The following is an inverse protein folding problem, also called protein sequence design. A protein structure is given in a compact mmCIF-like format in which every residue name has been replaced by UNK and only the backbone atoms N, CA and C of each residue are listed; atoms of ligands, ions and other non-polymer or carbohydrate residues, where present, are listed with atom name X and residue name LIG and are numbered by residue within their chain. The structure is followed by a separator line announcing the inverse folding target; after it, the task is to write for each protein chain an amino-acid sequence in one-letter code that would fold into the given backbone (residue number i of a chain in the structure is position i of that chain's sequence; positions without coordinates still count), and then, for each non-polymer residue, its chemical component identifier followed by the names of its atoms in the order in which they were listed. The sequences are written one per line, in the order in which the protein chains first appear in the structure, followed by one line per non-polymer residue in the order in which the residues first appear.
data_IF_197449061396
#
_entry.id   IF_197449061396
#
_cell.length_a   1.000
_cell.length_b   1.000
_cell.length_c   1.000
_cell.angle_alpha   90.00
_cell.angle_beta   90.00
_cell.angle_gamma   90.00
#
_symmetry.space_group_name_H-M   'P 1'
#
loop_
_entity.id
_entity.type
_entity.pdbx_description
1 polymer ?
#
# COMPACT_ATOMS: atom_id res chain seq x y z
N UNK A 1 0.43 -6.25 -19.36
CA UNK A 1 0.39 -5.78 -18.49
C UNK A 1 -1.05 -5.70 -17.39
N UNK A 2 -0.78 -6.26 -16.46
CA UNK A 2 -2.32 -6.66 -15.43
C UNK A 2 -2.77 -5.49 -15.86
N UNK A 3 -4.49 -5.50 -16.17
CA UNK A 3 -5.42 -4.70 -15.94
C UNK A 3 -5.96 -4.31 -14.48
N UNK A 4 -6.08 -3.12 -13.61
CA UNK A 4 -6.95 -3.09 -12.64
C UNK A 4 -7.95 -4.20 -12.42
N UNK A 5 -8.30 -4.50 -11.49
CA UNK A 5 -9.27 -4.91 -10.65
C UNK A 5 -10.70 -4.63 -10.84
N UNK A 6 -10.42 -3.77 -9.39
CA UNK A 6 -11.38 -3.08 -8.87
C UNK A 6 -10.72 -2.05 -8.83
N UNK A 7 -11.68 -0.12 -8.81
CA UNK A 7 -10.48 0.77 -8.27
C UNK A 7 -10.57 0.82 -6.37
N UNK A 8 -11.03 -0.14 -5.44
CA UNK A 8 -10.21 0.20 -3.79
C UNK A 8 -8.43 -0.93 -4.13
N UNK A 9 -8.47 -1.45 -5.59
CA UNK A 9 -6.67 -2.04 -5.50
C UNK A 9 -6.03 -1.19 -6.49
N UNK A 10 -6.13 -0.04 -6.39
CA UNK A 10 -5.42 1.00 -7.06
C UNK A 10 -5.21 2.21 -7.06
N UNK A 11 -4.37 2.95 -6.78
CA UNK A 11 -4.08 4.54 -6.57
C UNK A 11 -4.42 5.32 -7.62
N UNK A 12 -4.61 4.68 -9.04
CA UNK A 12 -5.13 5.70 -10.11
C UNK A 12 -5.99 4.70 -10.23
N UNK A 13 -7.38 4.75 -9.81
CA UNK A 13 -8.45 4.34 -10.82
C UNK A 13 -8.89 4.48 -12.25
N UNK A 14 -9.40 3.83 -12.77
CA UNK A 14 -9.70 3.27 -13.97
C UNK A 14 -8.69 3.92 -15.16
N UNK A 15 -7.16 3.84 -14.62
CA UNK A 15 -6.28 3.98 -15.47
C UNK A 15 -5.16 3.29 -15.22
N UNK A 16 -4.02 3.24 -15.03
CA UNK A 16 -2.83 2.00 -15.12
C UNK A 16 -2.68 1.57 -13.83
N UNK A 17 -2.88 -0.12 -13.57
CA UNK A 17 -3.03 -0.43 -12.35
C UNK A 17 -2.17 0.00 -11.62
N UNK A 18 -1.90 0.63 -10.15
CA UNK A 18 -1.47 1.09 -9.61
C UNK A 18 -1.11 0.73 -8.19
N UNK A 19 -0.89 -0.59 -7.69
CA UNK A 19 -1.24 -1.19 -6.26
C UNK A 19 -0.36 -0.17 -5.33
N UNK A 20 1.03 0.08 -5.58
CA UNK A 20 1.97 0.46 -4.69
C UNK A 20 2.81 1.72 -5.74
N UNK A 21 3.33 2.77 -4.57
CA UNK A 21 4.39 3.32 -5.39
C UNK A 21 5.15 4.18 -4.22
N UNK A 22 6.49 4.40 -4.70
CA UNK A 22 7.08 4.91 -3.63
C UNK A 22 6.93 6.97 -3.77
N UNK A 23 6.90 7.67 -2.10
CA UNK A 23 6.88 9.19 -2.68
C UNK A 23 8.70 9.48 -3.02
N UNK A 24 8.82 10.59 -3.10
CA UNK A 24 10.41 11.56 -3.56
C UNK A 24 11.37 10.96 -2.91
N UNK A 25 12.79 11.15 -3.26
CA UNK A 25 13.82 10.61 -2.57
C UNK A 25 14.14 11.16 -1.18
N UNK A 26 13.44 11.86 -1.09
CA UNK A 26 13.63 12.88 0.86
C UNK A 26 12.99 11.92 1.57
N UNK A 27 11.69 11.40 1.44
CA UNK A 27 10.96 10.76 2.79
C UNK A 27 10.49 9.06 2.66
N UNK A 28 10.79 8.86 1.17
CA UNK A 28 10.83 7.35 0.60
C UNK A 28 9.69 7.13 1.44
N UNK A 29 8.35 7.39 1.75
CA UNK A 29 6.96 6.72 2.30
C UNK A 29 6.55 5.99 1.22
N UNK A 30 5.95 5.33 1.43
CA UNK A 30 5.29 4.35 0.19
C UNK A 30 3.64 4.66 0.58
N UNK A 31 2.80 4.78 -0.78
CA UNK A 31 1.62 4.91 -0.51
C UNK A 31 0.88 3.63 -1.01
N UNK A 32 0.35 2.91 -0.88
CA UNK A 32 -0.39 1.55 -1.26
C UNK A 32 -1.61 1.13 -0.78
N UNK A 33 -2.13 0.34 -1.82
CA UNK A 33 -3.73 -0.34 -1.59
C UNK A 33 -3.31 -2.01 -0.58
N UNK A 34 -4.30 -2.26 0.58
CA UNK A 34 -4.26 -3.30 0.69
C UNK A 34 -5.81 -3.43 1.42
N UNK A 35 -6.15 -4.51 1.83
CA UNK A 35 -7.32 -5.37 3.08
C UNK A 35 -7.52 -4.15 3.80
N UNK A 36 -8.78 -3.31 3.79
CA UNK A 36 -9.51 -2.43 4.98
C UNK A 36 -8.59 -3.43 6.72
N UNK A 37 -8.80 -4.20 6.63
CA UNK A 37 -8.74 -5.48 7.87
C UNK A 37 -7.26 -5.54 7.85
N UNK A 38 -6.34 -5.52 6.76
CA UNK A 38 -4.99 -5.92 7.19
C UNK A 38 -4.39 -4.10 7.73
N UNK A 39 -4.51 -3.36 6.68
CA UNK A 39 -4.21 -1.62 6.95
C UNK A 39 -4.87 -1.49 8.12
N UNK A 40 -5.46 -1.40 9.09
CA UNK A 40 -6.20 -1.43 10.23
C UNK A 40 -5.24 -2.41 11.26
N UNK A 41 -5.04 -3.42 10.91
CA UNK A 41 -3.96 -3.97 11.77
C UNK A 41 -2.42 -3.37 11.78
N UNK A 42 -2.13 -3.23 10.87
CA UNK A 42 -0.83 -2.56 10.74
C UNK A 42 -0.66 -1.26 11.66
N UNK A 43 -1.85 -0.34 10.94
CA UNK A 43 -2.23 0.82 11.48
C UNK A 43 -1.73 0.56 13.45
N UNK A 44 -2.85 -0.19 13.75
CA UNK A 44 -2.65 -0.75 15.41
C UNK A 44 -1.30 -1.28 15.85
N UNK A 45 -0.36 -1.65 14.89
CA UNK A 45 1.06 -1.69 15.25
C UNK A 45 2.00 -0.46 14.70
N UNK A 46 1.25 0.71 14.19
CA UNK A 46 2.44 1.89 14.15
C UNK A 46 3.41 2.03 12.97
N UNK A 47 2.72 0.37 12.05
CA UNK A 47 3.20 0.26 10.77
C UNK A 47 3.22 1.46 9.51
N UNK A 48 1.42 1.46 9.30
CA UNK A 48 0.96 2.41 8.43
C UNK A 48 0.01 3.17 8.62
N UNK A 49 -0.25 4.32 8.20
CA UNK A 49 -0.86 5.66 8.42
C UNK A 49 -2.38 5.66 7.62
N UNK A 50 -3.64 5.55 8.14
CA UNK A 50 -4.69 5.57 6.48
C UNK A 50 -4.33 7.00 6.02
N UNK A 51 -4.39 6.94 4.58
CA UNK A 51 -4.40 7.73 3.90
C UNK A 51 -5.32 8.93 4.01
N UNK A 52 -4.98 10.22 4.37
CA UNK A 52 -5.66 11.37 4.60
C UNK A 52 -6.97 11.60 3.42
N UNK A 53 -6.95 10.62 2.55
CA UNK A 53 -7.91 11.31 1.41
C UNK A 53 -8.37 9.97 0.80
N UNK A 54 -8.78 9.05 1.61
CA UNK A 54 -8.77 7.30 0.89
C UNK A 54 -10.31 7.37 0.64
N UNK A 55 -10.33 7.17 -0.48
CA UNK A 55 -11.73 6.64 -0.99
C UNK A 55 -12.08 5.43 -0.37
N UNK A 56 -11.40 4.54 -0.15
CA UNK A 56 -12.43 2.87 -0.27
C UNK A 56 -11.79 2.49 1.29
N UNK A 57 -11.01 3.24 2.38
CA UNK A 57 -10.63 2.74 3.39
C UNK A 57 -9.34 1.47 2.69
N UNK A 58 -8.55 1.69 1.85
CA UNK A 58 -7.69 0.77 1.52
C UNK A 58 -6.15 1.51 0.78
N UNK A 59 -6.30 2.48 1.05
CA UNK A 59 -4.95 3.52 0.78
C UNK A 59 -4.37 3.77 1.96
N UNK A 60 -3.45 3.17 2.06
CA UNK A 60 -2.24 3.39 3.09
C UNK A 60 -0.84 4.05 3.11
N UNK A 61 -0.48 4.91 3.82
CA UNK A 61 0.95 5.50 4.02
C UNK A 61 1.86 4.66 4.54
N UNK A 62 3.30 3.92 4.63
CA UNK A 62 4.26 3.50 5.39
C UNK A 62 5.33 4.07 5.04
N UNK A 63 5.98 4.77 6.36
CA UNK A 63 7.44 5.27 6.58
C UNK A 63 8.50 4.68 5.85
N UNK A 64 9.45 5.26 5.34
CA UNK A 64 10.44 4.82 4.97
C UNK A 64 11.75 4.10 6.20
N UNK A 65 11.97 2.66 5.75
CA UNK A 65 12.64 1.73 6.75
C UNK A 65 14.03 2.46 6.89
N UNK A 66 14.68 2.24 8.75
CA UNK A 66 16.00 2.29 9.21
C UNK A 66 17.11 1.26 9.10
N UNK A 67 16.32 0.34 8.88
CA UNK A 67 17.37 -1.36 9.44
C UNK A 67 16.78 -1.79 8.21
N UNK A 68 17.82 -3.11 7.54
CA UNK A 68 17.35 -4.26 6.95
C UNK A 68 16.47 -4.98 7.40
N UNK A 69 16.22 -4.76 8.18
CA UNK A 69 14.84 -5.75 9.12
C UNK A 69 13.63 -5.24 9.03
N UNK A 70 13.82 -3.83 9.02
CA UNK A 70 12.95 -2.99 8.55
C UNK A 70 12.36 -3.02 7.09
N UNK A 71 13.48 -2.98 6.32
CA UNK A 71 13.32 -3.09 5.17
C UNK A 71 12.33 -4.37 4.34
N UNK A 72 13.03 -5.70 5.21
CA UNK A 72 12.60 -7.10 5.04
C UNK A 72 10.96 -6.61 5.31
N UNK A 73 10.57 -6.35 6.02
CA UNK A 73 8.90 -6.00 6.83
C UNK A 73 8.28 -5.43 5.30
N UNK A 74 9.07 -4.13 5.17
CA UNK A 74 8.23 -3.07 4.29
C UNK A 74 7.91 -3.84 2.67
N UNK A 75 8.93 -4.50 2.51
CA UNK A 75 9.05 -5.30 1.03
C UNK A 75 7.79 -6.52 1.50
N UNK A 76 7.66 -7.37 2.60
CA UNK A 76 7.02 -8.52 2.74
C UNK A 76 4.90 -7.44 2.45
N UNK A 77 5.13 -6.17 2.99
CA UNK A 77 3.44 -5.74 3.14
C UNK A 77 3.59 -4.68 1.49
N UNK A 78 4.52 -4.75 0.98
CA UNK A 78 4.81 -4.14 -1.01
C UNK A 78 4.08 -5.70 -1.51
N UNK A 79 4.38 -7.20 -1.17
CA UNK A 79 4.13 -8.20 -1.73
C UNK A 79 2.60 -8.32 -1.29
N UNK A 80 2.18 -7.91 -0.29
CA UNK A 80 0.68 -7.97 -0.35
C UNK A 80 -0.36 -6.85 -0.63
N UNK A 81 0.24 -5.87 -1.14
CA UNK A 81 -0.76 -5.02 -2.15
C UNK A 81 0.00 -5.46 -3.07
N UNK A 82 0.41 -5.54 -3.75
CA UNK A 82 0.85 -6.75 -5.11
C UNK A 82 -0.33 -7.81 -4.99
N UNK A 83 -0.18 -8.43 -4.22
CA UNK A 83 -1.39 -9.44 -4.15
C UNK A 83 -2.59 -9.10 -4.19
N UNK A 84 -3.15 -8.26 -2.92
CA UNK A 84 -4.64 -7.48 -2.83
C UNK A 84 -4.78 -7.42 -4.75
N UNK A 85 -4.31 -6.36 -5.09
CA UNK A 85 -4.48 -5.89 -6.49
C UNK A 85 -4.87 -6.73 -7.83
N UNK A 86 -3.92 -8.54 -7.35
CA UNK A 86 -4.41 -9.47 -8.05
C UNK A 86 -5.71 -10.40 -8.05
N UNK A 87 -5.66 -10.17 -6.52
CA UNK A 87 -6.91 -11.30 -6.51
C UNK A 87 -8.09 -10.68 -5.45
N UNK A 88 -8.11 -9.68 -5.52
CA UNK A 88 -9.07 -9.13 -4.49
C UNK A 88 -9.31 -9.21 -3.10
N UNK A 89 -8.16 -10.27 -2.91
CA UNK A 89 -8.04 -10.73 -0.85
C UNK A 89 -7.38 -10.45 -0.58
#
# INVERSE_FOLDING_TARGET
MPSERAPETSLAPNQRLEPVHIHGVSDTSLHLCLPASRGKELTAQVWAEPHQYEDFGTEFMIYGPRTEEELGIVLSIVDESLVFARTGN
#
